data_IF_971323446776
#
_entry.id   IF_971323446776
#
_cell.length_a   1.000
_cell.length_b   1.000
_cell.length_c   1.000
_cell.angle_alpha   90.00
_cell.angle_beta   90.00
_cell.angle_gamma   90.00
#
_symmetry.space_group_name_H-M   'P 1'
#
loop_
_entity.id
_entity.type
_entity.pdbx_description
1 polymer ?
#
# COMPACT_ATOMS: atom_id res chain seq x y z
N UNK A 1 4.80 17.73 16.20
CA UNK A 1 4.59 18.58 14.45
C UNK A 1 3.35 18.21 14.10
N UNK A 2 2.30 18.49 14.05
CA UNK A 2 1.01 17.65 13.31
C UNK A 2 0.54 17.36 11.89
N UNK A 3 1.05 16.39 11.44
CA UNK A 3 0.65 16.01 9.87
C UNK A 3 -0.70 16.56 9.59
N UNK A 4 -0.57 17.42 9.18
CA UNK A 4 -1.65 17.79 8.71
C UNK A 4 -2.22 17.47 7.52
N UNK A 5 -2.44 16.40 6.97
CA UNK A 5 -3.03 16.09 5.17
C UNK A 5 -4.12 16.94 5.02
N UNK A 6 -3.33 18.09 3.93
CA UNK A 6 -4.07 18.63 3.41
C UNK A 6 -3.66 17.95 1.89
N UNK A 7 -4.04 16.75 1.91
CA UNK A 7 -4.30 16.48 0.29
C UNK A 7 -4.03 17.71 -1.20
N UNK A 8 -3.07 17.88 -0.98
CA UNK A 8 -2.76 18.44 -2.36
C UNK A 8 -3.24 18.14 -3.88
N UNK A 9 -4.72 18.55 -3.42
CA UNK A 9 -5.61 18.72 -4.60
C UNK A 9 -5.08 19.98 -5.14
N UNK A 10 -4.45 19.98 -6.63
CA UNK A 10 -4.37 21.05 -7.51
C UNK A 10 -5.67 21.23 -8.37
N UNK A 11 -6.02 22.13 -7.67
CA UNK A 11 -7.27 23.07 -7.89
C UNK A 11 -6.32 24.08 -8.69
N UNK A 12 -6.54 24.55 -9.94
CA UNK A 12 -5.76 25.59 -10.56
C UNK A 12 -6.87 26.81 -10.10
N UNK A 13 -6.35 27.42 -9.05
CA UNK A 13 -6.73 28.52 -8.49
C UNK A 13 -6.58 29.43 -9.41
N UNK A 14 -7.60 30.20 -10.36
CA UNK A 14 -7.62 31.65 -10.72
C UNK A 14 -8.39 32.61 -9.77
N UNK A 15 -7.02 33.82 -9.74
CA UNK A 15 -7.43 35.12 -9.20
C UNK A 15 -8.82 35.77 -9.90
N UNK A 16 -9.41 36.93 -8.44
CA UNK A 16 -10.57 37.29 -8.81
C UNK A 16 -10.30 38.26 -9.35
N UNK A 17 -10.63 38.40 -10.77
CA UNK A 17 -11.05 39.20 -11.82
C UNK A 17 -12.33 39.59 -12.12
N UNK A 18 -12.34 41.18 -11.48
CA UNK A 18 -13.52 41.74 -11.57
C UNK A 18 -14.52 41.82 -13.08
N UNK A 19 -15.81 42.07 -12.29
CA UNK A 19 -16.78 41.78 -13.68
C UNK A 19 -16.34 42.70 -14.84
N UNK A 20 -15.96 42.40 -15.71
CA UNK A 20 -16.07 43.50 -17.00
C UNK A 20 -17.30 42.70 -17.57
N UNK A 21 -18.74 43.75 -18.04
CA UNK A 21 -19.76 43.45 -18.84
C UNK A 21 -19.31 43.06 -20.55
N UNK A 22 -19.30 42.04 -20.44
CA UNK A 22 -19.61 41.61 -22.45
C UNK A 22 -19.62 40.17 -22.12
N UNK A 23 -21.03 40.26 -22.81
CA UNK A 23 -21.81 38.67 -23.02
C UNK A 23 -20.80 37.68 -23.64
N UNK A 24 -20.06 36.83 -23.17
CA UNK A 24 -19.26 36.03 -23.97
C UNK A 24 -20.56 35.20 -24.35
N UNK A 25 -21.43 34.73 -25.54
CA UNK A 25 -21.82 33.75 -25.94
C UNK A 25 -21.00 32.48 -25.67
N UNK A 26 -21.59 31.68 -24.91
CA UNK A 26 -21.14 30.62 -24.31
C UNK A 26 -21.19 29.23 -25.70
N UNK A 27 -19.46 29.49 -26.39
CA UNK A 27 -19.04 28.66 -27.07
C UNK A 27 -19.15 27.47 -26.31
N UNK A 28 -20.30 26.46 -27.09
CA UNK A 28 -20.84 24.88 -26.70
C UNK A 28 -19.44 24.40 -26.79
N UNK A 29 -18.62 24.07 -26.14
CA UNK A 29 -17.65 23.16 -25.96
C UNK A 29 -18.03 21.64 -26.53
N UNK A 30 -16.69 21.23 -27.66
CA UNK A 30 -17.61 19.41 -28.41
C UNK A 30 -17.46 18.85 -27.74
N UNK A 31 -18.96 18.46 -27.76
CA UNK A 31 -18.98 16.74 -26.94
C UNK A 31 -17.88 15.99 -26.90
N UNK A 32 -16.70 15.87 -27.46
CA UNK A 32 -15.76 14.74 -27.61
C UNK A 32 -14.53 15.37 -27.50
N UNK A 33 -13.79 15.46 -26.26
CA UNK A 33 -12.70 15.74 -25.85
C UNK A 33 -11.62 14.64 -26.26
N UNK A 34 -11.09 14.60 -27.57
CA UNK A 34 -9.97 13.67 -28.14
C UNK A 34 -8.80 13.20 -27.12
N UNK A 35 -9.10 12.32 -26.34
CA UNK A 35 -8.11 12.52 -25.37
C UNK A 35 -7.05 11.19 -26.11
N UNK A 36 -5.57 11.47 -25.92
CA UNK A 36 -4.69 10.00 -26.81
C UNK A 36 -4.06 9.71 -25.58
N UNK A 37 -3.63 8.57 -25.23
CA UNK A 37 -3.08 7.61 -24.09
C UNK A 37 -2.12 6.52 -24.71
N UNK A 38 -1.23 6.05 -24.03
CA UNK A 38 -0.02 5.13 -24.34
C UNK A 38 -1.35 4.25 -24.33
N UNK A 39 -0.78 3.18 -25.36
CA UNK A 39 -1.35 1.82 -25.67
C UNK A 39 -0.35 0.90 -24.82
N UNK A 40 -1.57 -0.08 -23.76
CA UNK A 40 -0.31 -1.08 -22.77
C UNK A 40 0.00 -1.50 -23.54
N UNK A 41 -0.66 -2.37 -24.71
CA UNK A 41 0.05 -3.14 -25.41
C UNK A 41 1.85 -2.81 -25.94
N UNK A 42 2.15 -1.63 -26.25
CA UNK A 42 3.53 -1.37 -26.51
C UNK A 42 4.47 -1.00 -25.46
N UNK A 43 3.49 -0.56 -24.28
CA UNK A 43 4.41 -0.39 -22.96
C UNK A 43 5.62 -1.23 -22.68
N UNK A 44 6.76 -0.99 -22.97
CA UNK A 44 8.05 -0.92 -22.41
C UNK A 44 8.54 -0.71 -21.17
N UNK A 45 9.58 -0.99 -20.57
CA UNK A 45 10.07 -0.62 -18.95
C UNK A 45 10.39 0.77 -19.20
N UNK A 46 11.05 1.36 -19.90
CA UNK A 46 10.87 2.90 -20.35
C UNK A 46 9.86 4.00 -20.37
N UNK A 47 8.53 3.50 -21.02
CA UNK A 47 7.20 3.93 -21.13
C UNK A 47 6.64 3.31 -19.73
N UNK A 48 6.82 2.48 -18.94
CA UNK A 48 6.04 2.08 -17.98
C UNK A 48 6.74 3.02 -17.04
N UNK A 49 8.06 2.84 -16.52
CA UNK A 49 8.89 3.93 -15.84
C UNK A 49 8.49 5.62 -15.99
N UNK A 50 8.61 6.06 -17.10
CA UNK A 50 8.07 7.51 -17.28
C UNK A 50 6.03 7.40 -17.35
N UNK A 51 5.51 6.32 -17.51
CA UNK A 51 3.99 6.34 -17.28
C UNK A 51 3.71 6.65 -15.48
N UNK A 52 4.31 5.61 -14.98
CA UNK A 52 4.12 5.75 -13.08
C UNK A 52 5.14 6.61 -12.33
N UNK A 53 6.18 6.96 -13.01
CA UNK A 53 7.03 8.30 -11.88
C UNK A 53 7.86 9.05 -12.89
N UNK A 54 7.06 9.77 -14.30
CA UNK A 54 6.97 10.98 -14.44
C UNK A 54 7.27 11.98 -13.44
N UNK A 55 6.44 12.23 -12.21
CA UNK A 55 6.21 13.28 -11.35
C UNK A 55 7.33 13.40 -10.01
N UNK A 56 7.92 12.26 -10.36
CA UNK A 56 9.14 12.00 -9.28
C UNK A 56 10.86 12.43 -10.18
N UNK A 57 10.70 12.83 -11.74
CA UNK A 57 11.81 13.85 -11.78
C UNK A 57 11.99 15.25 -11.53
N UNK A 58 10.66 15.63 -10.54
CA UNK A 58 10.26 16.77 -10.25
C UNK A 58 11.03 17.21 -9.08
N UNK A 59 11.24 18.29 -8.90
CA UNK A 59 11.96 18.97 -6.93
C UNK A 59 11.15 18.06 -6.04
N UNK A 60 9.61 18.24 -6.75
CA UNK A 60 8.67 18.10 -5.48
C UNK A 60 8.91 16.09 -5.39
N UNK A 61 8.87 15.58 -6.33
CA UNK A 61 8.89 14.21 -6.59
C UNK A 61 10.59 13.90 -5.82
N UNK A 62 11.33 14.52 -5.97
CA UNK A 62 12.67 14.36 -5.75
C UNK A 62 12.50 14.01 -4.07
N UNK A 63 12.12 15.47 -3.54
CA UNK A 63 12.40 15.57 -2.42
C UNK A 63 10.91 13.99 -1.59
N UNK A 64 10.00 13.94 -1.99
CA UNK A 64 9.23 13.20 -1.49
C UNK A 64 10.29 11.55 -1.67
N UNK A 65 10.17 11.36 -2.70
CA UNK A 65 11.61 9.75 -2.77
C UNK A 65 12.72 10.42 -1.81
N UNK A 66 13.90 11.00 -1.22
CA UNK A 66 14.27 10.70 -0.30
C UNK A 66 13.63 11.03 0.97
N UNK A 67 12.55 11.61 1.23
CA UNK A 67 11.50 11.21 2.22
C UNK A 67 11.16 9.49 2.43
N UNK A 68 10.78 9.01 1.57
CA UNK A 68 10.65 7.53 1.38
C UNK A 68 11.65 6.82 1.74
N UNK A 69 13.12 6.96 1.19
CA UNK A 69 14.23 6.39 1.25
C UNK A 69 14.65 6.54 2.99
N UNK A 70 14.24 8.20 3.11
CA UNK A 70 15.02 7.93 4.68
C UNK A 70 13.92 7.46 5.79
N UNK A 71 12.54 6.95 5.35
CA UNK A 71 11.58 6.30 6.07
C UNK A 71 11.78 4.89 6.19
N UNK A 72 12.12 4.40 4.69
CA UNK A 72 12.52 2.61 4.94
C UNK A 72 13.47 2.60 5.37
N UNK A 73 14.56 3.83 5.18
CA UNK A 73 15.49 2.93 5.63
C UNK A 73 15.28 2.79 7.23
N UNK A 74 14.96 3.81 8.16
CA UNK A 74 14.97 3.39 9.47
C UNK A 74 13.64 2.57 9.71
N UNK A 75 12.91 2.09 8.79
CA UNK A 75 12.08 0.63 9.30
C UNK A 75 12.13 -0.37 9.04
N UNK A 76 13.43 -0.66 7.96
CA UNK A 76 14.19 -1.84 7.63
C UNK A 76 15.53 -1.95 8.40
N UNK A 77 15.78 -1.30 8.98
CA UNK A 77 16.80 -1.16 10.32
C UNK A 77 16.04 -1.80 11.41
N UNK A 78 15.11 -0.98 12.06
CA UNK A 78 13.84 -1.29 13.27
C UNK A 78 13.66 -2.33 13.14
N UNK A 79 13.23 -3.25 11.83
CA UNK A 79 13.10 -4.44 11.22
C UNK A 79 14.18 -5.66 12.27
N UNK A 80 15.44 -5.15 11.05
CA UNK A 80 16.67 -6.00 11.62
C UNK A 80 17.12 -6.02 12.92
N UNK A 81 17.00 -4.82 13.36
CA UNK A 81 17.31 -4.58 15.57
C UNK A 81 16.20 -6.09 16.04
N UNK A 82 14.61 -5.85 15.47
CA UNK A 82 13.39 -6.73 16.21
C UNK A 82 14.12 -8.10 15.46
N UNK A 83 14.48 -8.46 14.49
CA UNK A 83 14.89 -9.58 14.44
C UNK A 83 16.59 -10.47 14.84
N UNK A 84 17.30 -9.53 15.16
CA UNK A 84 18.21 -9.88 16.14
C UNK A 84 17.79 -9.86 17.11
N UNK A 85 16.97 -9.49 18.02
CA UNK A 85 16.28 -9.38 19.26
C UNK A 85 15.88 -10.69 19.30
N UNK A 86 14.68 -11.16 18.55
CA UNK A 86 14.33 -12.21 18.87
C UNK A 86 15.25 -13.66 18.82
N UNK A 87 16.10 -12.92 17.64
CA UNK A 87 17.04 -14.92 17.75
C UNK A 87 18.37 -14.38 18.79
N UNK A 88 18.06 -14.02 19.83
CA UNK A 88 18.75 -13.82 20.17
C UNK A 88 17.77 -14.56 22.13
N UNK A 89 16.64 -14.20 21.86
CA UNK A 89 15.65 -14.79 22.80
C UNK A 89 15.66 -16.43 22.09
N UNK A 90 15.85 -17.22 21.32
CA UNK A 90 15.67 -18.41 20.85
C UNK A 90 17.14 -19.10 20.30
N UNK A 91 17.33 -20.09 20.86
CA UNK A 91 18.14 -21.08 19.83
C UNK A 91 17.31 -21.57 19.16
N UNK A 92 18.04 -21.50 18.10
CA UNK A 92 17.64 -22.71 16.69
C UNK A 92 17.90 -24.06 16.93
N UNK A 93 19.12 -24.72 18.36
CA UNK A 93 18.88 -25.77 18.34
C UNK A 93 17.50 -26.42 19.33
N UNK A 94 17.20 -25.72 20.01
CA UNK A 94 15.64 -25.85 21.33
C UNK A 94 14.61 -25.73 20.49
N UNK A 95 14.44 -25.29 19.38
CA UNK A 95 13.09 -25.12 18.81
C UNK A 95 12.50 -27.13 18.25
N UNK A 96 11.36 -26.90 18.50
CA UNK A 96 10.80 -28.36 18.13
C UNK A 96 10.80 -28.43 16.64
N UNK A 97 10.87 -29.60 16.31
CA UNK A 97 11.23 -29.73 14.93
C UNK A 97 10.19 -30.97 14.03
N UNK A 98 9.04 -31.06 14.85
CA UNK A 98 8.30 -32.02 14.02
C UNK A 98 7.88 -31.70 12.29
N UNK A 99 7.29 -32.04 11.14
CA UNK A 99 6.86 -32.26 10.21
C UNK A 99 5.98 -31.09 10.31
N UNK A 100 4.85 -31.19 11.17
CA UNK A 100 3.58 -30.05 10.72
C UNK A 100 3.97 -28.53 10.93
N UNK A 101 5.86 -28.29 11.69
CA UNK A 101 5.91 -27.01 11.81
C UNK A 101 7.00 -26.16 10.99
N UNK A 102 6.99 -27.16 9.77
CA UNK A 102 7.74 -27.01 8.46
C UNK A 102 8.24 -24.92 7.81
N UNK A 103 6.68 -24.49 8.16
CA UNK A 103 6.39 -23.04 7.93
C UNK A 103 7.15 -22.13 9.18
N UNK A 104 6.81 -22.78 10.28
CA UNK A 104 7.60 -22.13 11.74
C UNK A 104 8.99 -22.35 11.26
N UNK A 105 9.92 -23.71 10.79
CA UNK A 105 11.05 -23.32 10.45
C UNK A 105 11.27 -22.56 9.45
N UNK A 106 10.55 -22.42 8.56
CA UNK A 106 10.81 -21.57 7.18
C UNK A 106 11.08 -20.24 7.71
N UNK A 107 10.23 -19.59 8.49
CA UNK A 107 9.88 -18.50 9.33
C UNK A 107 11.26 -17.76 10.31
N UNK A 108 11.65 -18.72 10.92
CA UNK A 108 13.15 -19.23 11.71
C UNK A 108 14.28 -18.55 10.80
N UNK A 109 13.63 -19.37 9.36
CA UNK A 109 15.34 -19.26 9.03
C UNK A 109 15.24 -18.13 7.74
N UNK A 110 14.42 -17.65 7.50
CA UNK A 110 13.48 -16.35 6.89
C UNK A 110 14.67 -15.39 7.67
N UNK A 111 14.46 -15.83 8.96
CA UNK A 111 15.04 -14.41 10.09
C UNK A 111 16.40 -14.47 9.83
N UNK A 112 17.06 -15.51 9.96
CA UNK A 112 18.32 -16.05 9.96
C UNK A 112 19.45 -15.12 8.58
N UNK A 113 18.48 -15.86 7.75
CA UNK A 113 18.74 -15.63 6.49
C UNK A 113 19.06 -14.02 6.60
N UNK A 114 18.20 -12.88 6.31
CA UNK A 114 18.20 -11.76 6.85
C UNK A 114 19.00 -10.72 7.90
N UNK A 115 19.23 -11.53 9.14
CA UNK A 115 20.57 -11.19 9.79
C UNK A 115 21.88 -11.41 9.00
N UNK A 116 21.92 -12.70 7.98
CA UNK A 116 23.17 -13.03 7.63
C UNK A 116 23.48 -11.26 6.16
N UNK A 117 22.25 -11.67 5.59
CA UNK A 117 22.25 -10.31 4.47
C UNK A 117 22.79 -8.95 5.11
N UNK A 118 22.17 -9.09 6.39
CA UNK A 118 22.30 -7.63 7.10
C UNK A 118 23.86 -7.31 7.84
N UNK A 119 24.45 -8.36 7.69
CA UNK A 119 25.62 -8.85 8.44
C UNK A 119 26.62 -8.37 7.39
N UNK A 120 26.25 -8.99 6.26
CA UNK A 120 27.04 -9.05 4.82
C UNK A 120 27.20 -7.40 4.47
N UNK A 121 26.03 -6.51 4.78
CA UNK A 121 26.45 -5.06 4.12
C UNK A 121 25.00 -5.34 2.73
N UNK A 122 24.96 -6.42 2.33
CA UNK A 122 24.16 -6.26 1.18
C UNK A 122 22.41 -6.03 1.39
N UNK A 123 21.79 -5.78 2.34
CA UNK A 123 20.77 -4.88 2.86
C UNK A 123 20.86 -3.46 2.34
N UNK A 124 20.25 -2.88 1.66
CA UNK A 124 20.76 -1.63 1.04
C UNK A 124 20.07 -0.59 1.79
N UNK A 125 19.08 -1.14 2.46
CA UNK A 125 18.32 0.47 3.51
C UNK A 125 18.23 -0.34 4.87
N UNK A 126 19.73 -0.74 5.03
CA UNK A 126 19.56 -1.33 6.62
C UNK A 126 20.68 -0.72 7.26
N UNK A 127 21.04 0.09 8.09
CA UNK A 127 22.29 0.61 9.33
C UNK A 127 23.01 -0.80 9.09
N UNK A 128 24.58 -0.72 8.71
CA UNK A 128 25.71 -1.53 8.52
C UNK A 128 25.59 -2.23 10.01
N UNK A 129 25.81 -1.30 10.79
CA UNK A 129 26.03 -2.10 12.16
C UNK A 129 24.48 -2.56 13.03
N UNK A 130 23.79 -2.63 12.33
CA UNK A 130 22.58 -2.84 13.28
C UNK A 130 22.70 -4.26 13.92
N UNK A 131 23.62 -5.56 12.93
CA UNK A 131 23.50 -6.67 13.54
C UNK A 131 24.94 -6.47 14.30
N UNK A 132 25.60 -5.29 15.14
CA UNK A 132 26.94 -5.65 15.69
C UNK A 132 26.60 -4.95 17.20
N UNK A 133 25.36 -4.46 17.53
CA UNK A 133 25.09 -3.75 18.24
C UNK A 133 24.59 -5.06 19.63
N UNK A 134 24.84 -4.93 20.81
CA UNK A 134 24.60 -5.46 21.79
C UNK A 134 22.95 -5.14 22.35
N UNK A 135 22.98 -6.05 23.21
CA UNK A 135 20.63 -5.83 23.99
C UNK A 135 20.54 -4.37 24.56
N UNK A 136 21.41 -3.86 24.97
CA UNK A 136 21.12 -2.16 25.36
C UNK A 136 21.32 -1.26 24.95
N UNK A 137 22.09 -1.10 23.79
CA UNK A 137 22.33 -0.41 22.62
C UNK A 137 21.55 -0.85 21.48
N UNK A 138 20.71 -1.55 21.19
CA UNK A 138 19.62 -2.14 20.07
C UNK A 138 18.99 -1.16 21.16
N UNK A 139 17.90 -1.30 22.06
CA UNK A 139 17.10 -1.20 22.53
C UNK A 139 16.86 0.12 22.49
N UNK A 140 17.79 1.12 22.59
CA UNK A 140 18.42 2.55 22.30
C UNK A 140 18.43 3.20 21.65
N UNK A 141 18.77 2.37 20.31
CA UNK A 141 18.96 2.11 18.74
C UNK A 141 17.19 2.37 18.39
N UNK A 142 16.56 1.25 18.68
CA UNK A 142 15.02 1.43 18.54
C UNK A 142 14.06 2.23 18.57
N UNK A 143 14.78 2.37 19.65
CA UNK A 143 13.68 3.91 20.58
C UNK A 143 14.05 4.83 19.74
N UNK A 144 15.15 5.31 19.67
CA UNK A 144 15.74 6.60 18.79
C UNK A 144 15.18 6.60 17.26
N UNK A 145 15.01 5.39 16.97
CA UNK A 145 14.63 5.27 15.52
C UNK A 145 12.73 5.20 14.96
N UNK A 146 12.69 4.82 16.32
CA UNK A 146 11.15 4.86 16.20
C UNK A 146 10.82 6.43 16.87
N UNK A 147 11.12 7.21 17.05
CA UNK A 147 11.06 8.36 17.90
C UNK A 147 11.48 9.86 16.52
N UNK A 148 12.12 9.19 15.74
CA UNK A 148 12.17 9.27 14.29
C UNK A 148 11.04 9.35 13.08
N UNK A 149 10.72 8.40 13.57
CA UNK A 149 8.81 8.09 12.57
C UNK A 149 7.99 8.62 12.96
N UNK A 150 6.92 8.63 11.74
CA UNK A 150 5.70 8.88 12.26
C UNK A 150 5.10 8.16 13.35
N UNK A 151 4.35 9.16 14.18
CA UNK A 151 3.42 8.31 15.30
C UNK A 151 2.42 7.87 14.92
N UNK A 152 1.50 8.09 14.19
CA UNK A 152 0.45 7.48 13.77
C UNK A 152 0.71 6.87 12.34
N UNK A 153 1.28 5.69 12.56
CA UNK A 153 1.53 4.24 11.54
C UNK A 153 1.27 3.22 11.82
N UNK A 154 0.41 2.85 10.96
CA UNK A 154 0.11 1.17 11.14
C UNK A 154 0.94 0.52 11.26
N UNK A 155 2.18 0.49 10.35
CA UNK A 155 2.77 -0.89 10.04
C UNK A 155 3.51 -0.84 11.49
N UNK A 156 4.14 0.24 11.79
CA UNK A 156 5.17 0.31 13.27
C UNK A 156 4.19 -0.31 14.77
N UNK A 157 2.80 0.18 14.30
CA UNK A 157 2.28 -0.91 15.73
C UNK A 157 1.74 -2.27 15.38
N UNK A 158 1.89 -2.60 14.08
CA UNK A 158 1.82 -3.79 13.97
C UNK A 158 3.11 -4.46 14.42
N UNK A 159 4.39 -4.06 13.79
CA UNK A 159 5.74 -4.69 14.06
C UNK A 159 5.88 -4.56 15.45
N UNK A 160 5.75 -3.68 16.48
CA UNK A 160 6.25 -3.61 17.62
C UNK A 160 5.24 -4.43 18.49
N UNK A 161 3.80 -4.78 18.20
CA UNK A 161 2.50 -6.18 18.37
C UNK A 161 2.97 -6.76 18.28
N UNK A 162 3.83 -7.86 17.32
CA UNK A 162 4.55 -8.84 17.00
C UNK A 162 5.65 -9.33 17.31
N UNK A 163 6.85 -7.99 17.70
CA UNK A 163 7.92 -8.00 18.51
C UNK A 163 7.54 -8.57 19.81
N UNK A 164 6.85 -7.75 20.17
CA UNK A 164 6.24 -7.63 21.96
C UNK A 164 6.10 -8.94 22.17
N UNK A 165 4.86 -9.58 21.82
CA UNK A 165 4.41 -10.65 21.94
C UNK A 165 5.68 -11.99 21.34
N UNK A 166 6.34 -12.05 20.12
CA UNK A 166 7.53 -12.91 19.88
C UNK A 166 7.16 -14.29 20.44
N UNK A 167 7.67 -14.27 21.96
CA UNK A 167 7.42 -15.34 22.57
C UNK A 167 6.26 -15.61 23.24
N UNK A 168 5.17 -15.30 23.00
CA UNK A 168 4.01 -16.19 23.24
C UNK A 168 3.97 -16.72 21.52
N UNK A 169 3.89 -16.12 20.91
CA UNK A 169 4.14 -16.85 19.56
C UNK A 169 4.57 -17.75 18.91
N UNK A 170 5.96 -17.85 19.44
CA UNK A 170 6.85 -19.16 19.20
C UNK A 170 6.40 -20.40 20.39
N UNK A 171 5.73 -19.93 21.25
CA UNK A 171 5.26 -20.89 22.48
C UNK A 171 4.05 -21.52 22.00
N UNK A 172 3.38 -21.19 20.81
CA UNK A 172 1.83 -21.72 19.79
C UNK A 172 1.09 -21.05 21.00
N UNK A 173 0.96 -20.02 22.42
CA UNK A 173 0.28 -19.51 23.08
C UNK A 173 -0.43 -18.33 22.61
N UNK A 174 -0.41 -18.11 21.50
CA UNK A 174 -1.19 -16.66 20.90
C UNK A 174 -0.51 -16.95 19.09
N UNK A 175 -1.71 -16.93 18.12
CA UNK A 175 -1.55 -16.77 16.85
C UNK A 175 -0.93 -15.71 16.30
N UNK A 176 -0.49 -15.18 15.81
CA UNK A 176 0.60 -14.12 15.42
C UNK A 176 -1.27 -13.11 14.80
N UNK A 177 -1.68 -13.71 13.87
CA UNK A 177 -2.33 -13.18 12.89
C UNK A 177 -3.76 -12.63 13.94
N UNK A 178 -4.38 -13.33 14.84
CA UNK A 178 -5.19 -12.41 15.99
C UNK A 178 -5.03 -11.67 16.47
N UNK A 179 -3.61 -11.22 17.06
CA UNK A 179 -3.23 -9.78 17.62
C UNK A 179 -3.14 -8.69 16.45
N UNK A 180 -2.50 -9.26 15.04
CA UNK A 180 -2.73 -8.25 13.76
C UNK A 180 -4.41 -7.72 13.77
N UNK A 181 -5.46 -8.83 13.67
CA UNK A 181 -6.72 -8.63 13.69
C UNK A 181 -7.44 -7.85 14.83
N UNK A 182 -7.02 -8.09 16.17
CA UNK A 182 -7.42 -7.65 17.17
C UNK A 182 -7.02 -6.05 17.64
N UNK A 183 -6.31 -5.71 16.58
CA UNK A 183 -5.72 -3.94 17.05
C UNK A 183 -6.06 -3.20 15.90
N UNK A 184 -6.93 -4.12 14.87
CA UNK A 184 -7.33 -3.01 13.47
C UNK A 184 -6.32 -2.85 13.01
N UNK A 185 -5.14 -3.39 13.28
CA UNK A 185 -4.07 -2.77 12.21
C UNK A 185 -4.08 -3.03 10.86
N UNK A 186 -4.57 -4.23 10.87
CA UNK A 186 -3.70 -5.08 9.31
C UNK A 186 -4.80 -4.19 7.97
N UNK A 187 -6.07 -4.39 8.50
CA UNK A 187 -6.33 -3.32 7.70
C UNK A 187 -6.49 -1.82 7.74
N UNK A 188 -5.85 -0.97 8.21
CA UNK A 188 -4.81 0.14 8.57
C UNK A 188 -3.89 0.00 7.61
N UNK A 189 -2.78 -0.79 7.79
CA UNK A 189 -1.43 -1.41 7.43
C UNK A 189 -2.01 -1.29 5.70
N UNK A 190 -3.15 -1.77 5.13
CA UNK A 190 -3.32 -2.14 4.01
C UNK A 190 -3.51 -1.09 3.15
N UNK A 191 -4.90 -0.42 3.84
CA UNK A 191 -5.13 0.71 3.45
C UNK A 191 -4.21 2.06 3.24
N UNK A 192 -3.85 2.39 4.28
CA UNK A 192 -3.11 3.59 4.34
C UNK A 192 -1.20 3.62 4.60
N UNK A 193 -0.75 2.17 4.63
CA UNK A 193 0.82 2.65 4.51
C UNK A 193 1.33 2.51 2.90
N UNK A 194 2.06 3.81 3.56
CA UNK A 194 3.10 4.44 2.55
C UNK A 194 3.88 3.86 1.73
N UNK A 195 3.90 2.39 2.42
CA UNK A 195 4.80 1.32 1.51
C UNK A 195 3.90 0.98 0.06
N UNK A 196 2.64 1.39 0.00
CA UNK A 196 1.72 0.82 -1.03
C UNK A 196 1.49 1.91 -1.65
N UNK A 197 2.30 3.38 -1.87
CA UNK A 197 1.44 4.78 -2.64
C UNK A 197 2.03 4.71 -4.03
N UNK A 198 3.43 3.74 -3.64
CA UNK A 198 3.65 3.66 -5.26
C UNK A 198 2.73 2.52 -6.44
N UNK A 199 2.81 1.04 -5.56
CA UNK A 199 1.60 0.33 -5.67
C UNK A 199 0.31 1.19 -6.55
N UNK A 200 -0.33 1.67 -5.65
CA UNK A 200 -1.54 2.34 -5.73
C UNK A 200 -1.58 3.11 -7.50
N UNK A 201 -0.93 4.28 -7.05
CA UNK A 201 -0.52 4.78 -8.39
C UNK A 201 -0.28 3.99 -9.62
N UNK A 202 0.82 3.51 -9.32
CA UNK A 202 0.84 2.19 -10.53
C UNK A 202 -0.56 1.33 -10.95
N UNK A 203 -0.94 0.82 -9.73
CA UNK A 203 -2.50 0.21 -9.92
C UNK A 203 -3.13 1.02 -10.65
N UNK A 204 -3.29 2.51 -9.90
CA UNK A 204 -4.78 3.61 -11.34
C UNK A 204 -3.81 3.54 -12.35
N UNK A 205 -2.80 4.02 -12.93
CA UNK A 205 -2.02 4.03 -14.17
C UNK A 205 -2.30 3.41 -15.06
N UNK A 206 -2.51 1.91 -14.43
CA UNK A 206 -2.68 0.88 -15.60
C UNK A 206 -4.35 0.62 -15.90
N UNK A 207 -4.94 0.77 -14.62
CA UNK A 207 -6.23 0.43 -14.63
C UNK A 207 -6.96 1.45 -16.06
N UNK A 208 -6.61 2.89 -15.75
CA UNK A 208 -6.66 4.19 -16.26
C UNK A 208 -6.63 3.54 -17.92
N UNK A 209 -5.26 3.37 -18.30
CA UNK A 209 -5.69 3.22 -19.68
C UNK A 209 -5.89 1.76 -20.29
N UNK A 210 -6.11 0.52 -19.60
CA UNK A 210 -7.34 -0.38 -19.73
C UNK A 210 -8.46 -0.10 -19.94
N UNK A 211 -8.97 0.94 -19.19
CA UNK A 211 -10.19 1.38 -19.13
C UNK A 211 -10.39 2.38 -20.36
N UNK A 212 -9.18 3.09 -20.89
CA UNK A 212 -9.41 3.91 -21.79
C UNK A 212 -9.33 2.98 -23.18
N UNK A 213 -8.40 2.49 -23.42
CA UNK A 213 -8.70 1.11 -24.29
C UNK A 213 -9.80 0.71 -24.86
N UNK A 214 -10.19 0.13 -23.25
CA UNK A 214 -11.73 -0.78 -23.70
C UNK A 214 -12.27 -0.08 -22.37
N UNK A 215 -13.39 0.79 -22.55
CA UNK A 215 -14.10 1.09 -21.99
C UNK A 215 -15.50 -0.10 -21.76
N UNK A 216 -15.59 -1.04 -22.72
CA UNK A 216 -16.38 -2.43 -22.07
C UNK A 216 -15.54 -3.29 -21.34
N UNK A 217 -14.35 -3.15 -20.73
CA UNK A 217 -14.13 -4.54 -20.51
C UNK A 217 -14.61 -5.29 -19.21
N UNK A 218 -14.41 -6.43 -18.70
CA UNK A 218 -15.13 -7.18 -17.79
C UNK A 218 -13.96 -7.49 -16.83
N UNK A 219 -14.10 -6.90 -15.27
CA UNK A 219 -12.87 -7.12 -14.66
C UNK A 219 -13.26 -7.80 -13.45
N UNK A 220 -12.21 -8.99 -13.26
CA UNK A 220 -12.02 -10.14 -11.87
C UNK A 220 -11.06 -9.83 -11.45
N UNK A 221 -11.51 -9.27 -10.19
CA UNK A 221 -10.58 -9.41 -9.37
C UNK A 221 -10.11 -10.51 -8.28
N UNK A 222 -8.57 -11.18 -7.95
CA UNK A 222 -8.73 -12.35 -7.72
C UNK A 222 -7.97 -12.04 -6.12
N UNK A 223 -8.63 -12.28 -4.67
CA UNK A 223 -7.95 -12.32 -3.71
C UNK A 223 -8.13 -10.61 -2.78
N UNK A 224 -9.29 -9.82 -3.77
CA UNK A 224 -9.90 -8.82 -3.47
C UNK A 224 -9.80 -8.49 -1.55
N UNK A 225 -9.69 -9.48 -1.08
CA UNK A 225 -9.72 -9.39 0.82
C UNK A 225 -10.55 -7.48 0.74
N UNK A 226 -9.74 -7.18 1.66
CA UNK A 226 -10.47 -5.91 2.50
C UNK A 226 -10.48 -5.20 1.37
N UNK A 227 -10.58 -4.82 0.09
CA UNK A 227 -11.07 -4.30 -1.15
C UNK A 227 -10.01 -2.70 -0.89
N UNK A 228 -8.82 -2.75 -0.51
CA UNK A 228 -7.83 -2.13 -0.86
C UNK A 228 -7.70 -1.90 -2.29
N UNK A 229 -7.75 -2.48 -3.37
CA UNK A 229 -7.26 -2.46 -4.62
C UNK A 229 -8.42 -2.15 -5.11
N UNK A 230 -9.44 -2.63 -4.69
CA UNK A 230 -10.89 -2.43 -5.36
C UNK A 230 -10.96 -1.57 -5.30
N UNK A 231 -10.48 -0.41 -3.91
CA UNK A 231 -11.09 1.66 -4.20
C UNK A 231 -10.61 1.94 -5.33
N UNK A 232 -9.35 1.41 -5.56
CA UNK A 232 -8.48 2.72 -6.32
C UNK A 232 -8.75 2.12 -7.69
N UNK A 233 -9.35 1.36 -8.03
CA UNK A 233 -9.73 0.48 -8.80
C UNK A 233 -11.26 1.00 -9.64
N UNK A 234 -12.43 1.21 -8.64
CA UNK A 234 -13.29 1.96 -8.71
C UNK A 234 -13.18 3.36 -9.13
N UNK A 235 -12.06 4.11 -8.21
CA UNK A 235 -12.38 5.51 -8.30
C UNK A 235 -11.62 6.11 -9.79
N UNK A 236 -11.01 5.29 -10.37
CA UNK A 236 -10.51 5.24 -11.94
C UNK A 236 -11.27 4.91 -12.81
N UNK A 237 -12.24 4.20 -12.30
CA UNK A 237 -12.99 3.24 -13.71
C UNK A 237 -14.55 3.86 -13.35
N UNK A 238 -14.58 4.84 -12.67
CA UNK A 238 -16.18 5.67 -12.31
C UNK A 238 -15.84 6.69 -12.15
N UNK A 239 -15.81 7.85 -13.23
CA UNK A 239 -15.87 9.21 -13.94
C UNK A 239 -16.76 9.62 -13.10
N UNK A 240 -16.91 10.84 -12.30
CA UNK A 240 -17.79 11.57 -12.11
C UNK A 240 -18.45 12.61 -13.26
N UNK A 241 -19.87 12.37 -13.30
CA UNK A 241 -20.50 13.00 -14.47
C UNK A 241 -20.62 14.91 -14.33
N UNK A 242 -19.49 15.35 -15.15
CA UNK A 242 -19.96 16.77 -14.68
C UNK A 242 -21.09 17.45 -14.99
N UNK A 243 -21.94 17.41 -16.04
CA UNK A 243 -23.04 17.72 -16.56
C UNK A 243 -24.40 16.91 -15.50
N UNK A 244 -23.97 15.78 -14.39
CA UNK A 244 -25.07 14.98 -13.64
C UNK A 244 -24.60 14.90 -12.21
N UNK A 245 -24.69 15.76 -11.29
CA UNK A 245 -24.35 15.19 -10.24
C UNK A 245 -25.09 13.98 -9.79
N UNK A 246 -24.89 13.24 -9.23
CA UNK A 246 -24.56 11.96 -8.53
C UNK A 246 -25.10 10.62 -10.04
N UNK A 247 -24.50 10.67 -11.26
CA UNK A 247 -24.54 10.09 -12.46
C UNK A 247 -23.12 9.82 -12.42
N UNK A 248 -22.74 8.72 -12.65
CA UNK A 248 -21.31 7.95 -12.88
C UNK A 248 -20.68 7.42 -13.87
N UNK A 249 -20.04 7.80 -14.82
CA UNK A 249 -20.25 7.41 -15.94
C UNK A 249 -18.94 6.17 -15.85
N UNK A 250 -19.63 4.95 -16.06
CA UNK A 250 -18.92 3.66 -15.87
C UNK A 250 -18.14 3.24 -17.03
N UNK A 251 -16.60 3.38 -16.90
CA UNK A 251 -15.48 2.38 -17.88
C UNK A 251 -15.07 1.24 -17.80
N UNK A 252 -16.51 0.05 -17.65
CA UNK A 252 -16.44 -1.00 -17.54
C UNK A 252 -17.45 -1.79 -17.65
N UNK A 253 -18.06 -2.76 -18.14
CA UNK A 253 -19.23 -3.96 -18.13
C UNK A 253 -19.58 -4.56 -17.22
N UNK A 254 -18.47 -5.25 -16.17
CA UNK A 254 -19.01 -6.35 -15.37
C UNK A 254 -17.76 -6.01 -14.39
N UNK A 255 -18.11 -6.25 -13.23
CA UNK A 255 -16.75 -6.19 -11.98
C UNK A 255 -17.12 -7.56 -11.21
N UNK A 256 -15.76 -8.82 -11.30
CA UNK A 256 -15.88 -9.75 -10.23
C UNK A 256 -15.22 -9.97 -9.08
N UNK A 257 -15.81 -9.53 -7.83
CA UNK A 257 -14.83 -9.69 -6.76
C UNK A 257 -14.62 -10.51 -6.31
N UNK A 258 -13.72 -11.13 -5.96
CA UNK A 258 -13.44 -12.63 -5.56
C UNK A 258 -12.24 -12.45 -4.42
N UNK A 259 -12.41 -13.40 -3.06
CA UNK A 259 -11.42 -13.90 -2.32
C UNK A 259 -12.18 -15.21 -1.95
N UNK A 260 -10.90 -15.95 -1.13
CA UNK A 260 -11.21 -17.08 -0.70
C UNK A 260 -12.10 -17.06 0.52
N UNK A 261 -12.06 -16.22 1.55
CA UNK A 261 -12.99 -16.34 2.53
C UNK A 261 -13.97 -14.78 2.28
N UNK A 262 -15.57 -15.54 2.59
CA UNK A 262 -16.20 -14.90 1.92
C UNK A 262 -16.78 -13.95 3.84
N UNK A 263 -15.86 -13.70 4.61
CA UNK A 263 -15.85 -12.58 5.76
C UNK A 263 -15.27 -11.40 4.97
N UNK A 264 -15.19 -11.00 4.15
CA UNK A 264 -14.74 -9.82 3.56
C UNK A 264 -15.89 -9.48 2.61
N UNK A 265 -16.89 -10.17 2.63
CA UNK A 265 -17.77 -9.73 1.65
C UNK A 265 -19.44 -9.45 2.07
N UNK A 266 -19.48 -8.54 3.23
CA UNK A 266 -20.24 -8.00 3.96
C UNK A 266 -19.53 -6.86 4.18
N UNK A 267 -18.17 -6.42 4.20
CA UNK A 267 -17.38 -5.40 4.36
C UNK A 267 -17.37 -5.08 3.12
N UNK A 268 -16.93 -5.53 2.23
CA UNK A 268 -17.42 -4.93 0.99
C UNK A 268 -18.58 -3.80 0.06
N UNK A 269 -19.80 -4.98 0.82
CA UNK A 269 -20.82 -4.15 0.14
C UNK A 269 -21.23 -3.11 0.77
N UNK A 270 -20.75 -2.75 2.41
CA UNK A 270 -20.29 -1.34 3.25
C UNK A 270 -20.03 -0.68 2.35
N UNK A 271 -18.42 -0.51 1.65
CA UNK A 271 -17.70 0.26 1.33
C UNK A 271 -18.15 0.23 0.41
N UNK A 272 -18.66 -0.70 -0.81
CA UNK A 272 -18.45 -0.32 -2.29
C UNK A 272 -20.28 -0.60 -2.56
N UNK A 273 -21.10 -0.61 -1.58
CA UNK A 273 -22.55 0.28 -2.00
C UNK A 273 -23.05 1.36 -2.87
N UNK A 274 -22.23 2.12 -2.85
CA UNK A 274 -22.00 3.55 -3.66
C UNK A 274 -21.85 3.06 -5.37
N UNK A 275 -20.96 2.38 -5.39
CA UNK A 275 -20.86 1.98 -6.78
C UNK A 275 -21.71 1.04 -7.39
N UNK A 276 -21.98 1.16 -9.19
CA UNK A 276 -22.64 0.04 -9.21
C UNK A 276 -22.22 -1.45 -8.93
N UNK A 277 -23.45 -2.25 -9.19
CA UNK A 277 -23.57 -3.88 -8.36
C UNK A 277 -22.41 -4.00 -8.90
N UNK A 278 -21.35 -4.75 -7.82
CA UNK A 278 -20.25 -6.09 -8.03
C UNK A 278 -20.82 -7.50 -8.13
N UNK A 279 -20.44 -7.96 -9.22
CA UNK A 279 -20.50 -9.35 -8.81
C UNK A 279 -19.61 -10.29 -8.01
N UNK A 280 -20.35 -11.07 -6.55
CA UNK A 280 -19.23 -11.73 -5.72
C UNK A 280 -19.14 -13.17 -6.17
N UNK A 281 -17.99 -13.97 -5.72
CA UNK A 281 -17.68 -15.15 -6.11
C UNK A 281 -16.74 -15.58 -5.48
N UNK A 282 -17.11 -16.12 -3.90
CA UNK A 282 -16.13 -17.20 -3.14
C UNK A 282 -15.31 -18.13 -4.42
N UNK A 283 -13.88 -18.50 -3.89
CA UNK A 283 -12.64 -19.14 -4.63
C UNK A 283 -12.92 -20.58 -4.13
N UNK A 284 -13.83 -21.12 -3.35
CA UNK A 284 -13.52 -22.21 -2.39
C UNK A 284 -13.86 -23.26 -4.05
N UNK A 285 -13.44 -24.15 -3.93
CA UNK A 285 -13.43 -25.89 -4.41
C UNK A 285 -13.50 -26.34 -2.88
#
# INVERSE_FOLDING_TARGET
MRLSRRAIHMAATREPGKPGKDEKEATREPYYRLQWKQDIDFLDTDGAHSLYHSDFHSPAGAAYLGEVYNFHTRLETVTVLYICGVLEMFRQDGLPTGPSLKWFHGFCNCMCHVKVEATAGRMRLCERNATSLNFQQREQRITQLLSELPEDFPQLEFNAIIYKNMADIFNGRVAGIDLAVKAEVLARVYADGPIHDVARKSLSSVVDILAHKNPTMRVLEIGAGTGSCTSIALDVLIVDDRDMPGHHAKRYHDYAFTDISPAFFEKAEELFGVYPPMTKHSTYR
#
